data_IF_459094272483
#
_entry.id   IF_459094272483
#
_cell.length_a   1.000
_cell.length_b   1.000
_cell.length_c   1.000
_cell.angle_alpha   90.00
_cell.angle_beta   90.00
_cell.angle_gamma   90.00
#
_symmetry.space_group_name_H-M   'P 1'
#
loop_
_entity.id
_entity.type
_entity.pdbx_description
1 polymer ?
#
# COMPACT_ATOMS: atom_id res chain seq x y z
N UNK A 1 -16.06 -43.63 13.67
CA UNK A 1 -16.45 -42.51 14.70
C UNK A 1 -15.01 -41.81 15.02
N UNK A 2 -15.45 -40.61 14.05
CA UNK A 2 -14.23 -39.68 14.18
C UNK A 2 -14.17 -38.97 15.66
N UNK A 3 -12.98 -39.05 16.61
CA UNK A 3 -12.76 -38.52 17.85
C UNK A 3 -13.05 -37.04 17.90
N UNK A 4 -13.39 -36.28 18.66
CA UNK A 4 -13.15 -35.10 18.86
C UNK A 4 -11.92 -34.45 18.95
N UNK A 5 -10.67 -34.54 18.82
CA UNK A 5 -9.29 -34.19 18.44
C UNK A 5 -9.70 -34.31 16.65
N UNK A 6 -9.44 -35.42 16.64
CA UNK A 6 -9.61 -35.60 14.69
C UNK A 6 -10.86 -34.74 14.25
N UNK A 7 -11.79 -34.29 14.56
CA UNK A 7 -12.84 -33.18 14.19
C UNK A 7 -12.16 -31.83 14.35
N UNK A 8 -11.53 -31.11 15.22
CA UNK A 8 -10.87 -30.19 16.00
C UNK A 8 -9.52 -30.24 14.74
N UNK A 9 -8.79 -31.22 14.18
CA UNK A 9 -7.87 -31.04 13.77
C UNK A 9 -8.07 -31.27 12.22
N UNK A 10 -9.14 -31.45 11.37
CA UNK A 10 -9.78 -31.38 10.48
C UNK A 10 -10.11 -29.87 10.33
N UNK A 11 -10.60 -29.10 10.88
CA UNK A 11 -11.12 -27.86 11.26
C UNK A 11 -9.97 -26.98 10.64
N UNK A 12 -8.66 -27.17 11.41
CA UNK A 12 -7.76 -26.64 11.59
C UNK A 12 -7.01 -26.43 10.22
N UNK A 13 -6.66 -27.81 9.92
CA UNK A 13 -6.66 -28.33 8.41
C UNK A 13 -7.23 -27.21 7.20
N UNK A 14 -8.18 -27.37 7.41
CA UNK A 14 -9.80 -26.67 6.48
C UNK A 14 -9.06 -25.18 6.42
N UNK A 15 -9.24 -24.30 8.08
CA UNK A 15 -9.03 -22.91 8.02
C UNK A 15 -7.29 -22.54 7.16
N UNK A 16 -6.62 -23.03 8.06
CA UNK A 16 -5.38 -23.08 6.97
C UNK A 16 -4.76 -22.90 5.89
N UNK A 17 -5.69 -24.41 4.51
CA UNK A 17 -6.13 -24.27 3.57
C UNK A 17 -6.61 -23.19 2.92
N UNK A 18 -8.18 -22.63 3.40
CA UNK A 18 -8.61 -21.77 3.45
C UNK A 18 -7.94 -20.26 2.86
N UNK A 19 -7.02 -19.92 4.42
CA UNK A 19 -5.94 -18.83 4.19
C UNK A 19 -5.22 -19.19 3.47
N UNK A 20 -4.50 -19.94 3.31
CA UNK A 20 -3.25 -19.97 2.15
C UNK A 20 -4.00 -19.49 0.83
N UNK A 21 -5.36 -20.22 0.20
CA UNK A 21 -6.14 -19.56 -0.87
C UNK A 21 -6.15 -17.90 -1.16
N UNK A 22 -6.95 -17.97 -0.05
CA UNK A 22 -7.22 -16.25 0.25
C UNK A 22 -5.64 -15.55 0.06
N UNK A 23 -5.24 -15.85 0.61
CA UNK A 23 -3.62 -15.17 0.79
C UNK A 23 -2.48 -14.94 -0.59
N UNK A 24 -2.75 -16.08 -1.17
CA UNK A 24 -2.47 -16.45 -2.93
C UNK A 24 -3.10 -15.59 -3.72
N UNK A 25 -4.67 -15.74 -3.51
CA UNK A 25 -5.45 -14.16 -4.75
C UNK A 25 -5.15 -13.36 -4.50
N UNK A 26 -4.79 -12.58 -3.00
CA UNK A 26 -4.32 -11.25 -2.38
C UNK A 26 -2.90 -11.24 -3.24
N UNK A 27 -1.77 -11.79 -2.96
CA UNK A 27 -0.70 -11.89 -4.06
C UNK A 27 -0.99 -11.65 -5.31
N UNK A 28 -1.55 -12.76 -6.22
CA UNK A 28 -1.96 -12.41 -7.32
C UNK A 28 -2.28 -11.10 -7.63
N UNK A 29 -3.43 -10.32 -7.15
CA UNK A 29 -3.63 -9.15 -7.57
C UNK A 29 -2.63 -8.35 -7.00
N UNK A 30 -2.34 -8.43 -6.08
CA UNK A 30 -0.67 -7.92 -5.61
C UNK A 30 0.52 -7.20 -6.97
N UNK A 31 0.29 -8.28 -7.15
CA UNK A 31 1.05 -8.74 -8.31
C UNK A 31 1.11 -8.40 -9.84
N UNK A 32 0.07 -8.17 -10.16
CA UNK A 32 -1.25 -7.21 -11.03
C UNK A 32 -1.21 -5.91 -11.36
N UNK A 33 -0.96 -4.95 -10.15
CA UNK A 33 -0.55 -3.97 -9.64
C UNK A 33 0.34 -3.02 -10.42
N UNK A 34 0.27 -1.93 -10.97
CA UNK A 34 1.80 -1.02 -11.38
C UNK A 34 2.29 -0.18 -9.72
N UNK A 35 3.33 0.13 -9.92
CA UNK A 35 4.32 0.88 -9.22
C UNK A 35 3.16 2.12 -8.60
N UNK A 36 3.11 2.30 -9.64
CA UNK A 36 2.02 3.63 -9.08
C UNK A 36 0.46 3.03 -8.04
N UNK A 37 -0.34 2.27 -8.47
CA UNK A 37 -0.97 1.63 -7.78
C UNK A 37 -0.59 1.53 -6.63
N UNK A 38 0.59 0.25 -6.21
CA UNK A 38 0.88 -0.02 -5.54
C UNK A 38 1.22 1.45 -3.89
N UNK A 39 1.83 2.29 -4.27
CA UNK A 39 2.52 3.16 -3.91
C UNK A 39 0.82 4.06 -3.25
N UNK A 40 0.02 4.09 -4.20
CA UNK A 40 -1.51 4.90 -3.85
C UNK A 40 -2.45 3.94 -3.11
N UNK A 41 -2.10 2.82 -2.20
CA UNK A 41 -2.20 1.72 -1.80
C UNK A 41 -1.52 1.33 -0.33
N UNK A 42 -0.50 1.88 -0.65
CA UNK A 42 0.47 2.20 0.55
C UNK A 42 -0.17 3.04 1.24
N UNK A 43 -0.14 4.31 0.58
CA UNK A 43 -0.98 5.75 1.35
C UNK A 43 -2.30 5.29 1.89
N UNK A 44 -3.00 4.67 1.27
CA UNK A 44 -4.57 4.91 1.80
C UNK A 44 -3.95 3.74 3.15
N UNK A 45 -3.17 2.81 3.09
CA UNK A 45 -3.04 1.53 4.39
C UNK A 45 -2.33 2.81 5.30
N UNK A 46 -1.59 3.42 5.12
CA UNK A 46 -1.32 4.13 6.14
C UNK A 46 -2.11 5.02 6.70
N UNK A 47 -3.03 5.99 6.11
CA UNK A 47 -4.07 6.70 6.12
C UNK A 47 -5.27 6.33 7.06
N UNK A 48 -5.50 4.96 7.04
CA UNK A 48 -6.15 3.76 7.23
C UNK A 48 -5.53 3.58 9.23
N UNK A 49 -4.15 3.25 8.87
CA UNK A 49 -3.79 2.58 10.04
C UNK A 49 -3.89 3.77 10.97
N UNK A 50 -2.74 4.72 10.46
CA UNK A 50 -3.11 6.01 11.72
C UNK A 50 -4.29 6.39 12.40
N UNK A 51 -5.26 6.90 11.51
CA UNK A 51 -7.19 6.79 11.54
C UNK A 51 -7.14 5.97 13.19
N UNK A 52 -7.32 4.60 12.86
CA UNK A 52 -6.67 3.28 13.72
C UNK A 52 -6.49 3.46 15.17
N UNK A 53 -5.44 4.29 15.13
CA UNK A 53 -4.11 4.35 16.06
C UNK A 53 -3.39 3.58 16.02
N UNK A 54 -3.20 2.35 14.81
CA UNK A 54 -2.18 1.00 14.87
C UNK A 54 -0.55 2.32 14.28
N UNK A 55 -0.34 2.70 15.04
CA UNK A 55 1.00 3.71 15.01
C UNK A 55 2.17 2.27 14.62
N UNK A 56 2.63 1.45 15.31
CA UNK A 56 3.47 0.22 14.97
C UNK A 56 2.99 -0.01 13.34
N UNK A 57 1.77 -0.14 12.87
CA UNK A 57 1.44 -0.45 11.33
C UNK A 57 1.89 0.57 9.97
N UNK A 58 1.39 1.86 10.94
CA UNK A 58 1.85 3.09 9.84
C UNK A 58 3.66 3.42 9.85
N UNK A 59 3.96 3.34 11.18
CA UNK A 59 5.05 3.19 11.09
C UNK A 59 6.12 2.18 10.01
N UNK A 60 5.29 0.87 9.70
CA UNK A 60 6.29 -0.05 8.89
C UNK A 60 6.03 0.26 7.63
N UNK A 61 4.49 0.74 7.45
CA UNK A 61 3.90 1.39 5.82
C UNK A 61 5.30 2.24 5.73
N UNK A 62 5.50 3.53 6.87
CA UNK A 62 6.71 4.67 6.06
C UNK A 62 8.16 4.02 5.70
N UNK A 63 8.29 2.70 6.42
CA UNK A 63 9.81 2.10 5.81
C UNK A 63 9.60 1.47 4.73
N UNK A 64 8.35 0.82 4.44
CA UNK A 64 7.82 0.26 2.75
C UNK A 64 8.22 1.15 1.74
N UNK A 65 7.55 1.67 2.53
CA UNK A 65 7.82 3.24 1.05
C UNK A 65 9.01 4.23 1.24
N UNK A 66 9.71 4.30 2.18
CA UNK A 66 11.21 4.50 2.04
C UNK A 66 12.05 3.81 1.25
N UNK A 67 12.02 2.36 1.61
CA UNK A 67 12.87 1.05 0.63
C UNK A 67 12.34 1.27 -0.68
N UNK A 68 11.08 1.42 -0.82
CA UNK A 68 10.93 1.59 -2.42
C UNK A 68 11.32 2.89 -3.47
N UNK A 69 11.88 3.76 -2.56
CA UNK A 69 11.95 4.59 -3.42
C UNK A 69 13.39 4.62 -3.97
N UNK A 70 13.34 5.07 -5.95
CA UNK A 70 14.49 5.12 -6.53
C UNK A 70 15.50 6.38 -6.56
N UNK A 71 16.64 5.80 -5.83
CA UNK A 71 17.72 7.25 -5.93
C UNK A 71 18.30 7.40 -7.03
N UNK A 72 17.76 6.99 -8.22
CA UNK A 72 18.45 7.16 -9.29
C UNK A 72 17.70 8.82 -9.95
N UNK A 73 16.91 8.97 -9.15
CA UNK A 73 16.19 10.28 -9.31
C UNK A 73 16.05 10.49 -7.75
N UNK A 74 17.70 11.01 -7.49
CA UNK A 74 18.13 11.33 -6.31
C UNK A 74 16.98 12.45 -5.79
N UNK A 75 16.93 13.87 -6.33
CA UNK A 75 16.51 14.94 -6.06
C UNK A 75 15.16 14.47 -4.78
N UNK A 76 14.59 13.93 -6.41
CA UNK A 76 12.95 13.64 -5.69
C UNK A 76 12.92 12.64 -4.61
N UNK A 77 13.36 11.62 -4.55
CA UNK A 77 14.05 10.96 -3.82
C UNK A 77 14.60 11.07 -2.27
N UNK A 78 15.10 11.85 -1.89
CA UNK A 78 16.07 12.69 -1.22
C UNK A 78 14.53 13.29 -0.55
N UNK A 79 14.00 14.14 -0.80
CA UNK A 79 12.83 14.75 -0.50
C UNK A 79 11.63 13.87 0.06
N UNK A 80 11.51 12.61 -0.74
CA UNK A 80 10.69 12.02 -0.08
C UNK A 80 11.13 11.08 1.15
N UNK A 81 12.15 10.89 1.14
CA UNK A 81 12.58 10.39 2.18
C UNK A 81 12.65 11.34 3.66
N UNK A 82 12.97 11.92 3.10
CA UNK A 82 12.63 13.52 4.50
C UNK A 82 11.48 13.36 5.01
N UNK A 83 10.72 13.63 3.92
CA UNK A 83 9.21 13.96 4.54
C UNK A 83 8.90 12.72 5.11
N UNK A 84 8.87 11.09 4.55
CA UNK A 84 8.37 10.02 5.78
C UNK A 84 9.54 9.84 6.77
N UNK A 85 10.02 10.54 6.90
CA UNK A 85 11.23 10.01 8.02
C UNK A 85 10.49 11.30 9.01
N UNK A 86 10.11 12.36 8.49
CA UNK A 86 9.51 13.67 9.34
C UNK A 86 7.91 13.14 9.99
N UNK A 87 7.04 11.73 8.65
CA UNK A 87 6.42 11.49 9.51
C UNK A 87 5.48 10.50 10.14
N UNK A 88 6.98 10.06 10.41
CA UNK A 88 7.47 8.95 11.44
C UNK A 88 7.49 9.39 12.59
N UNK A 89 8.57 10.58 12.60
CA UNK A 89 8.77 11.65 14.01
C UNK A 89 7.32 11.65 14.67
N UNK A 90 6.41 12.38 13.57
CA UNK A 90 5.32 12.88 13.76
C UNK A 90 4.57 11.73 14.39
N UNK A 91 4.39 10.72 13.89
CA UNK A 91 3.02 9.48 14.70
C UNK A 91 4.03 9.36 15.84
N UNK A 92 5.09 9.40 16.21
CA UNK A 92 6.00 8.41 17.43
C UNK A 92 5.90 9.54 18.53
N UNK A 93 5.40 10.64 18.29
CA UNK A 93 5.65 12.46 19.23
C UNK A 93 4.03 12.17 19.44
N UNK A 94 3.00 11.47 18.85
CA UNK A 94 1.18 11.56 18.87
C UNK A 94 0.91 12.42 17.83
N UNK A 95 1.70 13.20 16.95
CA UNK A 95 1.35 14.10 16.34
C UNK A 95 0.42 13.91 14.95
N UNK A 96 -0.45 12.96 14.98
CA UNK A 96 -1.25 12.25 14.41
C UNK A 96 -1.55 12.64 12.80
N UNK A 97 -2.20 14.10 13.31
CA UNK A 97 -2.99 14.91 12.34
C UNK A 97 -2.00 15.24 11.35
N UNK A 98 -1.07 16.12 11.44
CA UNK A 98 0.41 16.64 11.01
C UNK A 98 1.04 15.10 10.28
N UNK A 99 0.83 14.34 10.17
CA UNK A 99 1.27 13.34 9.71
C UNK A 99 0.67 12.87 8.75
N UNK A 100 -0.90 12.72 8.85
CA UNK A 100 -2.31 12.69 8.00
C UNK A 100 -2.52 12.92 7.05
N UNK A 101 -2.33 15.16 7.61
CA UNK A 101 -2.39 16.00 6.64
C UNK A 101 -1.29 15.64 4.88
N UNK A 102 0.04 15.30 5.76
CA UNK A 102 0.70 15.39 4.99
C UNK A 102 0.93 14.27 3.69
N UNK A 103 0.80 13.00 4.20
CA UNK A 103 0.32 11.50 3.57
C UNK A 103 -1.10 11.82 2.89
N UNK A 104 -1.83 12.34 2.93
CA UNK A 104 -3.35 12.54 2.38
C UNK A 104 -2.91 13.42 1.18
N UNK A 105 -2.52 14.46 1.30
CA UNK A 105 -1.54 15.48 0.55
C UNK A 105 -1.16 14.81 -1.07
N UNK A 106 0.25 14.21 -0.33
CA UNK A 106 1.35 12.88 -1.25
C UNK A 106 0.08 12.25 -1.86
N UNK A 107 -0.76 11.75 -1.13
CA UNK A 107 -2.03 10.75 -1.91
C UNK A 107 -2.74 11.12 -3.22
N UNK A 108 -3.26 11.88 -2.66
CA UNK A 108 -4.23 12.57 -3.57
C UNK A 108 -3.15 13.53 -4.65
N UNK A 109 -2.07 14.06 -4.60
CA UNK A 109 -1.41 14.64 -5.71
C UNK A 109 -0.92 13.17 -6.54
N UNK A 110 -0.84 12.13 -6.26
CA UNK A 110 -0.45 10.99 -6.35
C UNK A 110 -1.23 10.44 -7.30
N UNK A 111 -2.53 10.43 -6.89
CA UNK A 111 -3.50 9.60 -8.16
C UNK A 111 -4.02 10.27 -9.08
N UNK A 112 -3.92 11.84 -8.50
CA UNK A 112 -4.31 13.15 -9.76
C UNK A 112 -3.01 12.28 -10.81
N UNK A 113 -1.53 12.12 -10.33
CA UNK A 113 -0.94 11.99 -11.30
C UNK A 113 -1.54 10.64 -12.40
N UNK A 114 -1.08 9.59 -10.98
CA UNK A 114 -1.59 8.56 -12.12
C UNK A 114 -2.74 8.71 -12.69
N UNK A 115 -4.12 8.88 -12.76
CA UNK A 115 -5.17 9.22 -13.55
C UNK A 115 -4.68 10.25 -14.73
N UNK A 116 -4.07 10.97 -14.58
CA UNK A 116 -3.37 11.49 -16.22
C UNK A 116 -2.71 10.68 -16.81
N UNK A 117 -1.82 10.16 -16.21
CA UNK A 117 -1.64 8.80 -17.05
C UNK A 117 -2.21 7.74 -17.34
N UNK A 118 -2.97 7.31 -17.05
CA UNK A 118 -3.80 6.74 -17.35
C UNK A 118 -4.68 7.10 -18.34
N UNK A 119 -5.05 7.99 -18.53
CA UNK A 119 -6.41 8.63 -19.50
C UNK A 119 -5.48 9.17 -20.56
N UNK A 120 -4.23 9.40 -20.49
CA UNK A 120 -3.59 9.82 -21.68
C UNK A 120 -2.86 8.14 -22.59
N UNK A 121 -2.47 7.37 -21.38
CA UNK A 121 -2.11 5.64 -22.29
C UNK A 121 -3.59 5.19 -23.07
N UNK A 122 -4.62 5.45 -22.10
CA UNK A 122 -6.23 5.07 -23.17
C UNK A 122 -6.60 5.93 -24.06
N UNK A 123 -6.20 7.21 -24.14
CA UNK A 123 -6.51 8.20 -25.78
C UNK A 123 -5.31 7.77 -26.61
N UNK A 124 -3.84 7.17 -26.12
CA UNK A 124 -2.93 6.40 -26.90
C UNK A 124 -3.54 5.39 -27.78
N UNK A 125 -3.89 4.46 -27.23
CA UNK A 125 -4.58 3.40 -27.34
C UNK A 125 -5.72 3.43 -28.46
N UNK A 126 -6.66 4.50 -28.00
CA UNK A 126 -7.58 4.84 -28.96
C UNK A 126 -7.59 5.22 -30.09
N UNK A 127 -6.53 6.11 -30.25
CA UNK A 127 -6.31 6.36 -31.85
C UNK A 127 -5.46 5.53 -32.20
N UNK A 128 -4.69 4.64 -32.09
CA UNK A 128 -4.30 3.76 -32.42
C UNK A 128 -4.87 2.30 -32.88
N UNK A 129 -6.20 2.32 -32.09
CA UNK A 129 -7.26 1.16 -32.31
C UNK A 129 -8.03 1.69 -33.60
N UNK A 130 -8.28 3.00 -34.12
CA UNK A 130 -9.21 3.71 -35.37
C UNK A 130 -8.34 3.87 -36.39
N UNK A 131 -6.59 3.44 -36.45
CA UNK A 131 -6.35 3.44 -37.50
C UNK A 131 -6.30 1.78 -38.31
#
# INVERSE_FOLDING_TARGET
MATAAQQIAAMKNFNAQKQQQTMSMLEAEVYSWSKEKLILKMYDLFIVSVKRNDITKGSKVLIELMSALNFEYEEVSVRLYRLYEYCQRCIFQKKLDEALHIITELRNTWAKTFKLEEETNNSVKQETDNV
#
